data_IF_879722125244
#
_entry.id   IF_879722125244
#
_cell.length_a   1.000
_cell.length_b   1.000
_cell.length_c   1.000
_cell.angle_alpha   90.00
_cell.angle_beta   90.00
_cell.angle_gamma   90.00
#
_symmetry.space_group_name_H-M   'P 1'
#
loop_
_entity.id
_entity.type
_entity.pdbx_description
1 polymer ?
#
# COMPACT_ATOMS: atom_id res chain seq x y z
N UNK A 1 18.42 -3.02 22.58
CA UNK A 1 18.91 -1.32 21.45
C UNK A 1 18.70 -2.14 20.05
N UNK A 2 17.51 -2.20 19.57
CA UNK A 2 17.15 -2.05 18.05
C UNK A 2 16.03 -1.40 18.28
N UNK A 3 15.36 0.04 17.35
CA UNK A 3 14.65 0.85 17.41
C UNK A 3 12.82 0.35 17.72
N UNK A 4 12.23 0.63 18.18
CA UNK A 4 10.99 0.53 17.97
C UNK A 4 10.15 1.30 17.07
N UNK A 5 10.22 0.87 15.63
CA UNK A 5 9.36 1.42 14.34
C UNK A 5 8.31 2.10 15.03
N UNK A 6 8.20 3.26 15.65
CA UNK A 6 7.12 3.80 15.57
C UNK A 6 6.17 4.56 14.19
N UNK A 7 5.55 3.49 13.86
CA UNK A 7 4.43 4.07 12.70
C UNK A 7 2.86 3.37 13.48
N UNK A 8 2.94 4.02 14.87
CA UNK A 8 1.50 4.10 15.23
C UNK A 8 0.73 5.27 14.72
N UNK A 9 0.83 5.15 13.26
CA UNK A 9 -0.05 6.19 12.68
C UNK A 9 -1.17 5.35 12.13
N UNK A 10 -1.97 5.49 12.48
CA UNK A 10 -3.75 4.65 11.98
C UNK A 10 -3.69 4.81 10.57
N UNK A 11 -3.23 4.76 9.56
CA UNK A 11 -3.26 4.89 8.16
C UNK A 11 -4.10 4.02 7.63
N UNK A 12 -5.05 3.88 7.21
CA UNK A 12 -5.70 2.63 6.65
C UNK A 12 -6.15 3.01 4.81
N UNK A 13 -5.32 2.21 4.26
CA UNK A 13 -6.02 2.37 2.54
C UNK A 13 -6.76 1.46 2.52
N UNK A 14 -7.91 1.52 1.75
CA UNK A 14 -8.48 0.86 0.66
C UNK A 14 -8.07 0.20 -0.44
N UNK A 15 -8.09 -0.46 -0.88
CA UNK A 15 -7.95 -1.19 -2.41
C UNK A 15 -8.77 -1.06 -3.16
N UNK A 16 -8.94 0.03 -4.54
CA UNK A 16 -9.69 0.06 -5.40
C UNK A 16 -9.49 -0.55 -6.37
N UNK A 17 -8.62 -1.43 -6.52
CA UNK A 17 -7.99 -1.99 -7.80
C UNK A 17 -6.89 -2.88 -7.28
N UNK A 18 -6.53 -4.10 -8.05
CA UNK A 18 -5.67 -4.79 -8.10
C UNK A 18 -5.43 -5.23 -9.16
N UNK A 19 -4.00 -4.93 -10.18
CA UNK A 19 -3.52 -5.00 -11.09
C UNK A 19 -2.39 -6.24 -11.42
N UNK A 20 -2.14 -7.03 -11.99
CA UNK A 20 -0.59 -7.96 -12.07
C UNK A 20 0.42 -6.65 -12.76
N UNK A 21 1.86 -6.57 -12.59
CA UNK A 21 2.29 -5.90 -12.90
C UNK A 21 3.00 -6.46 -14.16
N UNK A 22 3.52 -5.83 -15.12
CA UNK A 22 4.23 -6.66 -16.17
C UNK A 22 5.21 -7.69 -15.90
N UNK A 23 6.12 -7.33 -14.81
CA UNK A 23 7.28 -8.26 -14.76
C UNK A 23 7.43 -9.45 -13.53
N UNK A 24 6.51 -8.92 -12.27
CA UNK A 24 6.45 -9.49 -11.24
C UNK A 24 5.64 -8.27 -10.20
N UNK A 25 5.19 -8.90 -9.10
CA UNK A 25 4.06 -8.44 -8.14
C UNK A 25 2.89 -8.07 -8.72
N UNK A 26 1.93 -7.06 -7.96
CA UNK A 26 1.03 -6.29 -8.28
C UNK A 26 0.81 -4.88 -8.08
N UNK A 27 -0.15 -4.09 -8.94
CA UNK A 27 -0.26 -3.13 -8.79
C UNK A 27 -1.64 -2.41 -8.17
N UNK A 28 -0.83 -1.58 -6.63
CA UNK A 28 -2.47 -1.46 -5.98
C UNK A 28 -2.86 -0.60 -6.01
N UNK A 29 -3.98 -0.07 -6.55
CA UNK A 29 -4.70 1.68 -6.77
C UNK A 29 -5.17 1.40 -5.44
N UNK A 30 -4.55 2.56 -4.50
CA UNK A 30 -5.07 2.99 -2.67
C UNK A 30 -5.48 4.50 -2.98
N UNK A 31 -6.84 4.02 -1.74
CA UNK A 31 -7.08 4.90 -1.28
C UNK A 31 -7.32 5.21 0.22
N UNK A 32 -7.14 6.61 0.60
CA UNK A 32 -6.87 6.95 2.27
C UNK A 32 -7.94 6.80 2.50
N UNK A 33 -8.21 5.95 3.45
CA UNK A 33 -9.76 5.85 4.36
C UNK A 33 -9.62 6.55 5.63
N UNK A 34 -8.76 6.68 6.60
CA UNK A 34 -8.59 7.12 7.18
C UNK A 34 -6.73 7.84 7.81
N UNK A 35 -6.61 8.25 9.19
CA UNK A 35 -5.01 8.71 9.31
C UNK A 35 -4.95 9.78 8.26
N UNK A 36 -3.77 10.18 9.14
CA UNK A 36 -2.90 11.36 7.85
C UNK A 36 -2.09 11.09 6.89
N UNK A 37 -2.21 11.31 5.91
CA UNK A 37 -1.40 10.79 4.31
C UNK A 37 -0.59 10.72 4.80
N UNK A 38 0.67 9.56 4.72
CA UNK A 38 2.41 9.30 4.50
C UNK A 38 2.79 9.67 3.35
N UNK A 39 4.25 10.30 3.69
CA UNK A 39 5.02 10.64 2.52
C UNK A 39 5.09 9.21 1.18
N UNK A 40 5.44 9.89 0.47
CA UNK A 40 5.85 9.14 -0.91
C UNK A 40 7.20 8.48 -0.67
N UNK A 41 8.00 8.85 0.31
CA UNK A 41 9.31 8.13 0.53
C UNK A 41 9.12 7.34 1.44
N UNK A 42 8.12 7.62 2.40
CA UNK A 42 7.90 7.07 3.56
C UNK A 42 6.95 5.60 3.17
N UNK A 43 6.32 5.38 2.16
CA UNK A 43 5.96 4.48 1.56
C UNK A 43 6.80 3.49 0.63
N UNK A 44 7.75 4.02 -0.10
CA UNK A 44 8.78 3.30 -0.91
C UNK A 44 9.83 2.19 0.21
N UNK A 45 9.54 0.67 -0.24
CA UNK A 45 10.34 0.07 0.46
C UNK A 45 9.79 -0.81 1.59
N UNK A 46 8.39 0.22 2.02
CA UNK A 46 7.81 0.02 3.36
C UNK A 46 6.84 -1.42 3.08
N UNK A 47 7.00 -2.20 4.23
CA UNK A 47 5.46 -3.51 4.69
C UNK A 47 4.65 -3.03 4.54
N UNK A 48 3.75 -3.46 3.96
CA UNK A 48 2.18 -3.17 4.37
C UNK A 48 1.45 -4.02 4.35
N UNK A 49 0.67 -4.34 5.73
CA UNK A 49 -0.19 -5.52 5.97
C UNK A 49 -1.68 -4.97 5.23
N UNK A 50 -2.14 -6.44 4.14
CA UNK A 50 -3.17 -6.36 3.92
C UNK A 50 -4.27 -7.30 4.74
N UNK A 51 -5.23 -7.18 4.63
CA UNK A 51 -6.53 -8.00 5.36
C UNK A 51 -7.69 -7.41 4.34
N UNK A 52 -8.20 -8.78 4.16
CA UNK A 52 -9.54 -9.49 2.97
C UNK A 52 -10.61 -8.74 3.75
N UNK A 53 -11.60 -8.66 2.88
CA UNK A 53 -13.32 -8.37 3.93
C UNK A 53 -13.62 -9.16 4.57
N UNK A 54 -12.67 -10.71 4.67
CA UNK A 54 -13.14 -11.93 4.83
C UNK A 54 -12.15 -12.68 6.44
N UNK A 55 -10.90 -11.66 6.31
CA UNK A 55 -10.18 -11.94 7.57
C UNK A 55 -9.11 -12.78 7.59
N UNK A 56 -8.93 -12.69 5.86
CA UNK A 56 -7.49 -13.24 5.59
C UNK A 56 -6.45 -11.90 5.57
N UNK A 57 -5.23 -12.59 5.81
CA UNK A 57 -3.86 -11.35 5.97
C UNK A 57 -3.19 -11.69 5.27
N UNK A 58 -2.06 -10.53 4.32
CA UNK A 58 -1.20 -10.71 3.18
C UNK A 58 0.16 -9.59 3.51
N UNK A 59 1.24 -10.09 4.19
CA UNK A 59 2.05 -9.00 4.26
C UNK A 59 2.88 -8.72 2.37
N UNK A 60 2.91 -7.45 2.23
CA UNK A 60 3.77 -7.32 1.04
C UNK A 60 4.46 -6.15 0.85
N UNK A 61 5.52 -5.79 0.02
CA UNK A 61 6.73 -4.87 0.05
C UNK A 61 6.29 -4.07 -0.56
N UNK A 62 6.60 -2.82 -0.47
CA UNK A 62 6.06 -1.56 -2.05
C UNK A 62 7.85 -1.55 -2.45
N UNK A 63 7.44 -2.03 -3.60
CA UNK A 63 8.91 -2.24 -4.27
C UNK A 63 8.86 -0.28 -5.23
N UNK A 64 7.76 0.25 -5.58
CA UNK A 64 7.89 1.53 -5.98
C UNK A 64 6.19 2.07 -6.47
N UNK A 65 6.02 2.93 -7.41
CA UNK A 65 4.92 3.50 -7.83
C UNK A 65 4.73 2.78 -9.47
N UNK A 66 3.26 2.92 -9.61
CA UNK A 66 3.43 2.81 -10.62
C UNK A 66 3.28 4.06 -11.34
N UNK A 67 3.87 3.42 -12.73
CA UNK A 67 4.69 4.43 -13.96
C UNK A 67 3.66 5.57 -14.50
N UNK A 68 2.25 4.96 -14.78
CA UNK A 68 1.17 4.93 -15.07
C UNK A 68 0.15 6.00 -13.89
N UNK A 69 -0.23 7.16 -14.73
CA UNK A 69 -1.29 7.71 -13.72
C UNK A 69 -0.53 8.75 -13.53
N UNK A 70 0.33 8.94 -13.59
CA UNK A 70 1.50 10.43 -13.41
C UNK A 70 2.40 10.72 -12.15
N UNK A 71 3.41 11.33 -12.05
CA UNK A 71 4.11 11.43 -10.97
C UNK A 71 3.63 11.19 -9.44
N UNK A 72 4.13 10.04 -8.54
CA UNK A 72 3.85 10.12 -7.84
C UNK A 72 4.61 11.60 -6.37
N UNK A 73 3.29 12.52 -5.36
CA UNK A 73 4.28 13.17 -4.55
C UNK A 73 3.19 13.33 -3.35
N UNK A 74 3.82 13.77 -2.18
CA UNK A 74 3.06 14.24 -1.19
C UNK A 74 1.43 14.95 -1.24
N UNK A 75 1.72 15.95 -2.50
CA UNK A 75 1.12 17.26 -2.45
C UNK A 75 -0.16 16.29 -3.09
N UNK A 76 -0.26 15.53 -4.08
CA UNK A 76 -1.16 14.43 -4.63
C UNK A 76 -1.75 13.78 -3.67
N UNK A 77 -1.02 12.93 -3.11
CA UNK A 77 -1.72 12.16 -1.83
C UNK A 77 -2.23 12.71 -0.94
N UNK A 78 -1.76 13.92 -0.40
CA UNK A 78 -2.70 14.55 0.56
C UNK A 78 -4.13 15.23 -0.37
N UNK A 79 -4.10 15.84 -1.17
CA UNK A 79 -5.03 16.53 -1.52
C UNK A 79 -6.10 15.73 -2.35
N UNK A 80 -5.39 14.00 -2.63
CA UNK A 80 -6.27 13.65 -3.45
C UNK A 80 -6.43 12.10 -2.32
N UNK A 81 -5.67 11.30 -1.99
CA UNK A 81 -5.77 10.94 -1.04
C UNK A 81 -5.94 9.36 -1.50
N UNK A 82 -5.46 9.46 -3.12
CA UNK A 82 -5.05 8.36 -3.95
C UNK A 82 -3.63 8.09 -4.05
N UNK A 83 -3.03 6.90 -3.97
CA UNK A 83 -1.66 6.88 -4.20
C UNK A 83 -1.97 4.64 -5.35
N UNK A 84 -0.87 5.00 -6.31
CA UNK A 84 -0.65 3.74 -7.02
C UNK A 84 0.48 2.97 -6.71
N UNK A 85 0.70 2.02 -6.10
CA UNK A 85 1.73 1.24 -5.55
C UNK A 85 2.29 -0.30 -6.40
N UNK A 86 3.53 -0.43 -6.67
CA UNK A 86 4.04 -1.44 -7.07
C UNK A 86 4.33 -2.35 -5.80
N UNK A 87 3.42 -3.62 -5.71
CA UNK A 87 3.98 -4.66 -4.58
C UNK A 87 4.34 -6.07 -5.14
N UNK A 88 5.28 -6.22 -4.32
CA UNK A 88 5.40 -7.68 -4.02
C UNK A 88 4.62 -8.37 -3.12
N UNK A 89 4.08 -9.45 -3.04
CA UNK A 89 3.84 -10.64 -1.82
C UNK A 89 5.18 -11.21 -1.30
N UNK A 90 5.15 -10.87 0.01
CA UNK A 90 6.27 -11.69 1.24
C UNK A 90 5.68 -13.18 1.27
N UNK A 91 4.31 -13.04 1.44
CA UNK A 91 3.63 -14.51 2.12
C UNK A 91 3.02 -15.21 0.77
N UNK A 92 2.53 -16.17 0.77
CA UNK A 92 1.89 -16.97 0.13
C UNK A 92 0.49 -17.42 0.27
N UNK A 93 0.41 -16.36 0.98
CA UNK A 93 -1.72 -16.41 1.33
C UNK A 93 -2.76 -15.56 0.18
N UNK A 94 -1.69 -15.79 -1.20
CA UNK A 94 -2.39 -15.68 -2.40
C UNK A 94 -3.20 -13.85 -2.34
N UNK A 95 -3.67 -13.54 -3.42
CA UNK A 95 -3.56 -12.38 -4.18
C UNK A 95 -4.71 -11.25 -3.46
N UNK A 96 -3.75 -10.28 -3.39
CA UNK A 96 -4.52 -8.74 -2.88
C UNK A 96 -5.63 -8.77 -3.50
N UNK A 97 -6.56 -8.45 -3.11
CA UNK A 97 -8.02 -8.15 -4.01
C UNK A 97 -8.63 -7.43 -3.64
N UNK A 98 -9.75 -6.49 -4.43
CA UNK A 98 -10.80 -4.87 -3.83
C UNK A 98 -11.13 -4.95 -2.85
N UNK A 99 -11.39 -3.93 -2.48
CA UNK A 99 -11.67 -3.96 -0.72
C UNK A 99 -10.97 -4.22 0.17
N UNK A 100 -9.74 -4.46 0.16
CA UNK A 100 -8.87 -4.95 1.14
C UNK A 100 -8.50 -3.69 1.56
N UNK A 101 -8.24 -3.66 3.10
CA UNK A 101 -7.71 -2.97 4.35
C UNK A 101 -6.67 -3.08 3.67
N UNK A 102 -5.26 -2.02 3.67
CA UNK A 102 -4.09 -1.76 3.92
C UNK A 102 -3.60 -0.81 4.81
N UNK A 103 -2.58 -1.45 5.63
CA UNK A 103 -2.03 -0.73 6.40
C UNK A 103 -0.25 -0.83 6.29
N UNK A 104 0.42 0.21 7.20
CA UNK A 104 1.71 0.14 6.95
C UNK A 104 2.09 -0.79 8.68
N UNK A 105 2.95 -1.64 8.05
CA UNK A 105 3.26 -2.82 9.48
C UNK A 105 3.98 -2.40 10.60
#
# INVERSE_FOLDING_TARGET
MSAEATTRSGVTFRVLDAMDAPHSGRILRLRLQSGEAPSIKSLKGATLTATSPDGDRCDVRVLGFAVFGGKPSDERLARTGRVDVHVEEIDDNGPIGLRWEVRPA
#
